data_IF_343621503384
#
_entry.id   IF_343621503384
#
_cell.length_a   1.000
_cell.length_b   1.000
_cell.length_c   1.000
_cell.angle_alpha   90.00
_cell.angle_beta   90.00
_cell.angle_gamma   90.00
#
_symmetry.space_group_name_H-M   'P 1'
#
loop_
_entity.id
_entity.type
_entity.pdbx_description
1 polymer ?
#
# COMPACT_ATOMS: atom_id res chain seq x y z
N UNK A 1 7.00 50.70 -8.29
CA UNK A 1 7.04 51.22 -9.58
C UNK A 1 5.85 50.79 -10.12
N UNK A 2 5.39 52.28 -10.30
CA UNK A 2 3.66 52.33 -10.63
C UNK A 2 3.25 51.74 -11.93
N UNK A 3 2.95 50.69 -11.37
CA UNK A 3 1.74 49.97 -13.07
C UNK A 3 0.78 50.62 -13.86
N UNK A 4 0.48 51.89 -13.28
CA UNK A 4 0.01 52.99 -14.17
C UNK A 4 0.71 53.46 -15.16
N UNK A 5 2.00 54.00 -14.65
CA UNK A 5 3.41 54.57 -15.48
C UNK A 5 4.23 53.70 -16.46
N UNK A 6 4.30 52.61 -15.90
CA UNK A 6 4.47 51.46 -16.86
C UNK A 6 3.50 50.75 -18.28
N UNK A 7 2.20 50.98 -17.66
CA UNK A 7 1.56 50.94 -18.84
C UNK A 7 1.14 51.77 -19.88
N UNK A 8 1.27 52.95 -19.41
CA UNK A 8 1.35 54.54 -20.20
C UNK A 8 2.75 54.37 -21.05
N UNK A 9 3.64 53.94 -20.71
CA UNK A 9 5.03 53.68 -21.18
C UNK A 9 4.79 53.26 -22.33
N UNK A 10 4.70 51.32 -22.06
CA UNK A 10 4.61 50.94 -22.95
C UNK A 10 3.46 50.94 -23.80
N UNK A 11 2.29 51.61 -23.80
CA UNK A 11 1.33 52.21 -24.70
C UNK A 11 1.84 52.66 -25.89
N UNK A 12 2.41 54.18 -25.23
CA UNK A 12 3.00 54.91 -25.83
C UNK A 12 4.11 54.56 -26.96
N UNK A 13 5.25 53.38 -26.06
CA UNK A 13 6.14 52.65 -27.19
C UNK A 13 6.26 52.05 -28.45
N UNK A 14 4.58 51.25 -28.35
CA UNK A 14 4.64 50.04 -28.70
C UNK A 14 3.28 50.02 -29.55
N UNK A 15 2.08 51.14 -29.73
CA UNK A 15 1.04 51.43 -29.83
C UNK A 15 -0.05 50.53 -29.05
N UNK A 16 -1.60 50.99 -29.12
CA UNK A 16 -2.29 49.85 -28.05
C UNK A 16 -2.74 49.26 -28.53
N UNK A 17 -3.05 48.69 -29.95
CA UNK A 17 -3.28 47.24 -30.62
C UNK A 17 -2.38 46.37 -30.41
N UNK A 18 -0.96 46.18 -30.86
CA UNK A 18 0.06 45.78 -30.77
C UNK A 18 0.20 45.12 -29.40
N UNK A 19 0.19 46.27 -28.32
CA UNK A 19 0.12 45.81 -26.94
C UNK A 19 -0.87 45.10 -26.65
N UNK A 20 -2.22 44.82 -26.90
CA UNK A 20 -3.18 44.06 -26.74
C UNK A 20 -2.92 42.58 -27.34
N UNK A 21 -2.63 42.77 -28.78
CA UNK A 21 -2.83 41.17 -29.53
C UNK A 21 -1.00 40.98 -28.26
N UNK A 22 -0.11 41.10 -27.92
CA UNK A 22 0.72 40.94 -27.11
C UNK A 22 -0.01 40.16 -25.84
N UNK A 23 -0.50 40.66 -25.43
CA UNK A 23 -0.95 39.90 -23.78
C UNK A 23 -2.32 39.22 -24.29
N UNK A 24 -2.88 39.14 -25.09
CA UNK A 24 -3.45 38.41 -25.57
C UNK A 24 -3.07 37.35 -25.83
N UNK A 25 -1.72 37.33 -26.86
CA UNK A 25 -0.85 35.86 -27.39
C UNK A 25 -0.41 35.38 -26.05
N UNK A 26 0.11 36.29 -25.13
CA UNK A 26 0.47 35.68 -23.19
C UNK A 26 -0.69 34.73 -22.34
N UNK A 27 -1.75 35.81 -22.54
CA UNK A 27 -2.72 34.64 -22.20
C UNK A 27 -3.32 33.29 -22.62
N UNK A 28 -3.03 33.36 -24.00
CA UNK A 28 -3.38 32.21 -24.32
C UNK A 28 -2.49 31.21 -24.06
N UNK A 29 -1.04 31.61 -24.39
CA UNK A 29 -0.04 30.84 -24.19
C UNK A 29 -0.20 30.21 -22.77
N UNK A 30 -0.37 31.05 -21.50
CA UNK A 30 -0.41 30.96 -20.51
C UNK A 30 -2.06 29.75 -20.03
N UNK A 31 -2.81 30.02 -21.15
CA UNK A 31 -3.84 29.31 -20.50
C UNK A 31 -3.58 27.40 -21.59
N UNK A 32 -2.78 27.80 -22.36
CA UNK A 32 -2.86 26.78 -23.08
C UNK A 32 -1.44 25.91 -22.13
N UNK A 33 -0.63 26.52 -21.63
CA UNK A 33 0.22 25.76 -20.31
C UNK A 33 -0.21 25.09 -19.32
N UNK A 34 -1.37 26.03 -18.58
CA UNK A 34 -2.17 25.55 -17.67
C UNK A 34 -3.21 24.16 -17.69
N UNK A 35 -3.63 24.17 -19.26
CA UNK A 35 -4.75 23.41 -19.39
C UNK A 35 -3.74 21.92 -19.65
N UNK A 36 -2.59 22.48 -20.69
CA UNK A 36 -1.74 21.33 -20.73
C UNK A 36 -0.64 20.56 -19.56
N UNK A 37 -0.92 21.11 -18.65
CA UNK A 37 -0.41 20.85 -17.23
C UNK A 37 -1.36 20.35 -16.34
N UNK A 38 -2.52 20.63 -16.36
CA UNK A 38 -3.71 20.15 -15.90
C UNK A 38 -3.73 18.96 -15.97
N UNK A 39 -3.97 18.56 -17.48
CA UNK A 39 -4.06 17.19 -18.48
C UNK A 39 -3.24 16.60 -18.13
N UNK A 40 -2.03 16.97 -17.59
CA UNK A 40 -0.84 15.88 -17.62
C UNK A 40 -1.01 15.47 -16.25
N UNK A 41 -1.22 16.58 -15.28
CA UNK A 41 -1.12 16.08 -13.98
C UNK A 41 -2.45 15.05 -13.35
N UNK A 42 -3.31 14.83 -13.99
CA UNK A 42 -4.69 14.25 -14.43
C UNK A 42 -4.40 12.83 -15.23
N UNK A 43 -3.50 13.03 -16.11
CA UNK A 43 -3.04 11.63 -16.94
C UNK A 43 -2.40 10.83 -15.56
N UNK A 44 -1.43 11.44 -14.75
CA UNK A 44 -0.32 11.33 -14.02
C UNK A 44 -0.74 10.35 -12.97
N UNK A 45 -1.64 11.15 -12.73
CA UNK A 45 -2.52 10.76 -11.07
C UNK A 45 -3.73 9.30 -11.50
N UNK A 46 -4.43 8.99 -12.99
CA UNK A 46 -4.91 7.77 -13.44
C UNK A 46 -4.29 6.79 -13.28
N UNK A 47 -2.94 7.26 -13.70
CA UNK A 47 -1.69 5.77 -13.56
C UNK A 47 -1.48 5.63 -12.35
N UNK A 48 -0.90 6.39 -11.64
CA UNK A 48 -0.75 5.99 -9.89
C UNK A 48 -1.65 5.29 -9.32
N UNK A 49 -3.24 5.87 -9.43
CA UNK A 49 -4.07 5.03 -9.33
C UNK A 49 -4.18 3.52 -9.80
N UNK A 50 -3.71 3.73 -11.15
CA UNK A 50 -3.25 1.77 -11.75
C UNK A 50 -2.71 1.28 -11.31
N UNK A 51 -1.57 1.88 -10.85
CA UNK A 51 -0.62 1.27 -10.58
C UNK A 51 -0.43 0.75 -9.19
N UNK A 52 -0.98 1.45 -8.34
CA UNK A 52 -1.92 1.35 -6.70
C UNK A 52 -2.47 0.35 -6.88
N UNK A 53 -3.76 0.16 -7.89
CA UNK A 53 -4.53 -1.07 -7.49
C UNK A 53 -3.84 -2.47 -8.33
N UNK A 54 -3.42 -2.51 -9.08
CA UNK A 54 -2.22 -3.47 -9.14
C UNK A 54 -1.16 -4.25 -8.41
N UNK A 55 -0.54 -3.27 -7.23
CA UNK A 55 -0.33 -3.69 -6.23
C UNK A 55 -0.88 -3.76 -5.12
N UNK A 56 -1.95 -3.52 -4.50
CA UNK A 56 -2.96 -3.57 -4.24
C UNK A 56 -3.68 -5.62 -4.60
N UNK A 57 -3.77 -5.92 -5.43
CA UNK A 57 -4.37 -7.23 -6.07
C UNK A 57 -3.18 -8.19 -5.75
N UNK A 58 -2.04 -7.89 -6.07
CA UNK A 58 -0.83 -8.85 -5.88
C UNK A 58 -0.53 -8.93 -4.25
N UNK A 59 -1.15 -7.90 -3.40
CA UNK A 59 -0.78 -7.87 -1.34
C UNK A 59 -2.01 -8.48 -0.99
N UNK A 60 -1.79 -8.96 -0.09
CA UNK A 60 -2.81 -9.50 1.05
C UNK A 60 -2.15 -8.72 2.47
N UNK A 61 -3.16 -7.97 3.00
CA UNK A 61 -2.65 -7.17 3.87
C UNK A 61 -3.11 -7.66 5.62
N UNK A 62 -2.53 -7.34 6.60
CA UNK A 62 -2.92 -7.66 7.84
C UNK A 62 -2.78 -6.32 8.83
N UNK A 63 -3.84 -6.37 10.01
CA UNK A 63 -4.14 -5.55 10.75
C UNK A 63 -4.62 -5.82 11.54
N UNK A 64 -4.03 -5.25 12.84
CA UNK A 64 -4.64 -5.86 14.57
C UNK A 64 -5.44 -4.19 15.00
N UNK A 65 -6.22 -3.79 15.38
CA UNK A 65 -7.03 -2.36 16.06
C UNK A 65 -7.21 -2.87 17.16
N UNK A 66 -6.22 -1.99 18.05
CA UNK A 66 -6.73 -2.16 19.63
C UNK A 66 -7.62 -1.65 20.39
N UNK A 67 -8.58 -2.38 21.32
CA UNK A 67 -9.78 -1.73 22.10
C UNK A 67 -9.41 -0.32 22.45
N UNK A 68 -8.22 0.17 22.88
CA UNK A 68 -8.43 1.56 22.94
C UNK A 68 -6.77 2.24 23.06
N UNK A 69 -6.58 3.26 23.38
CA UNK A 69 -5.05 4.34 22.93
C UNK A 69 -4.39 3.62 24.58
N UNK A 70 -4.95 3.46 25.56
CA UNK A 70 -4.21 2.73 26.10
C UNK A 70 -2.88 2.24 26.26
N UNK A 71 -1.82 2.26 27.48
CA UNK A 71 -0.23 1.87 27.69
C UNK A 71 -0.50 0.08 27.04
N UNK A 72 -1.45 -0.29 28.30
CA UNK A 72 -2.29 -1.66 28.42
C UNK A 72 -2.72 -2.39 27.01
N UNK A 73 -3.32 -1.36 26.54
CA UNK A 73 -4.48 -2.30 25.06
C UNK A 73 -3.65 -2.47 24.24
N UNK A 74 -2.66 -1.03 23.87
CA UNK A 74 -1.16 -1.20 23.14
C UNK A 74 -0.27 -1.99 23.15
N UNK A 75 0.16 -2.39 24.19
CA UNK A 75 0.77 -3.96 24.14
C UNK A 75 0.36 -5.12 24.22
N UNK A 76 -0.89 -5.19 24.46
CA UNK A 76 -1.98 -5.97 24.44
C UNK A 76 -2.22 -6.67 22.74
N UNK A 77 -2.50 -5.46 22.25
CA UNK A 77 -2.51 -5.84 20.57
C UNK A 77 -1.26 -6.10 19.97
N UNK A 78 -0.05 -6.13 20.18
CA UNK A 78 1.24 -6.20 19.94
C UNK A 78 1.37 -8.26 20.20
N UNK A 79 1.25 -8.35 21.50
CA UNK A 79 1.00 -10.06 21.76
C UNK A 79 -0.04 -10.69 20.92
N UNK A 80 -1.24 -10.16 20.71
CA UNK A 80 -2.23 -10.30 19.89
C UNK A 80 -1.59 -10.55 18.73
N UNK A 81 -1.02 -9.55 17.92
CA UNK A 81 -0.30 -9.73 16.61
C UNK A 81 0.61 -11.09 16.67
N UNK A 82 1.53 -11.31 17.31
CA UNK A 82 2.76 -12.37 17.48
C UNK A 82 2.04 -13.50 17.60
N UNK A 83 1.23 -13.60 18.58
CA UNK A 83 0.28 -15.08 18.75
C UNK A 83 -0.26 -15.25 16.95
N UNK A 84 -1.21 -14.21 16.96
CA UNK A 84 -1.65 -14.83 15.41
C UNK A 84 -0.54 -14.58 14.06
N UNK A 85 0.63 -14.37 14.34
CA UNK A 85 1.38 -14.42 13.12
C UNK A 85 1.83 -15.73 13.25
N UNK A 86 2.49 -16.40 14.65
CA UNK A 86 2.66 -17.53 15.07
C UNK A 86 1.98 -18.27 14.18
N UNK A 87 0.81 -18.63 15.19
CA UNK A 87 -0.22 -19.88 14.23
C UNK A 87 -0.27 -19.77 12.80
N UNK A 88 -0.48 -18.45 12.42
CA UNK A 88 0.00 -18.57 11.26
C UNK A 88 0.70 -19.03 10.22
N UNK A 89 2.65 -18.96 10.68
CA UNK A 89 3.37 -19.64 10.37
C UNK A 89 3.75 -21.15 10.74
N UNK A 90 2.63 -21.49 11.52
CA UNK A 90 2.53 -22.98 12.00
C UNK A 90 1.67 -23.60 11.03
N UNK A 91 0.50 -22.93 10.62
CA UNK A 91 -0.68 -23.84 10.08
C UNK A 91 -1.09 -23.27 8.68
N UNK A 92 -0.11 -22.52 8.61
CA UNK A 92 0.04 -21.96 6.62
C UNK A 92 0.47 -23.25 5.89
N UNK A 93 0.40 -23.87 4.79
CA UNK A 93 0.62 -25.02 3.79
C UNK A 93 1.92 -23.65 3.18
N UNK A 94 3.04 -24.32 3.19
CA UNK A 94 3.94 -23.39 1.62
C UNK A 94 4.92 -21.53 2.91
N UNK A 95 4.76 -21.64 4.14
CA UNK A 95 4.67 -20.23 5.06
C UNK A 95 6.77 -20.73 5.69
N UNK A 96 6.87 -21.91 5.36
CA UNK A 96 8.41 -22.51 5.57
C UNK A 96 9.51 -22.08 4.19
N UNK A 97 10.27 -21.04 4.66
CA UNK A 97 11.10 -20.69 4.29
C UNK A 97 12.63 -21.55 4.54
N UNK A 98 11.62 -23.37 4.45
CA UNK A 98 12.75 -24.67 4.47
C UNK A 98 12.81 -24.84 2.91
N UNK A 99 14.02 -25.07 2.08
CA UNK A 99 14.36 -25.61 1.14
C UNK A 99 13.48 -26.68 0.93
N UNK A 100 12.37 -26.40 -0.17
CA UNK A 100 12.80 -27.64 -1.12
C UNK A 100 12.56 -27.17 -2.25
N UNK A 101 14.12 -27.48 -2.68
CA UNK A 101 14.14 -27.49 -3.91
C UNK A 101 13.98 -28.62 -4.35
N UNK A 102 13.20 -28.79 -5.24
CA UNK A 102 12.72 -30.12 -6.26
C UNK A 102 11.36 -30.47 -5.60
N UNK A 103 10.19 -29.82 -5.23
CA UNK A 103 9.49 -30.30 -6.14
C UNK A 103 9.33 -29.57 -7.66
N UNK A 104 9.30 -30.71 -8.29
CA UNK A 104 9.33 -30.92 -9.92
C UNK A 104 7.92 -29.58 -10.57
N UNK A 105 8.28 -29.36 -11.12
CA UNK A 105 6.94 -28.65 -11.61
C UNK A 105 5.92 -29.22 -12.26
N UNK A 106 6.01 -30.53 -12.24
CA UNK A 106 5.27 -31.13 -13.67
C UNK A 106 3.78 -31.94 -13.01
N UNK A 107 3.68 -32.09 -11.17
CA UNK A 107 2.40 -32.71 -10.75
C UNK A 107 1.64 -31.87 -10.68
N UNK A 108 1.50 -30.77 -10.25
CA UNK A 108 0.27 -29.62 -9.48
C UNK A 108 -0.05 -29.19 -10.63
N UNK A 109 0.18 -28.81 -11.57
CA UNK A 109 -0.11 -28.42 -13.05
C UNK A 109 -1.65 -29.20 -13.51
N UNK A 110 -2.03 -30.68 -12.99
CA UNK A 110 -2.21 -31.43 -14.04
C UNK A 110 -3.66 -31.16 -13.48
N UNK A 111 -4.08 -30.78 -12.57
CA UNK A 111 -5.76 -30.80 -11.76
C UNK A 111 -6.53 -29.64 -11.28
N UNK A 112 -5.24 -28.67 -11.36
CA UNK A 112 -6.38 -27.09 -11.25
C UNK A 112 -5.29 -26.38 -11.89
N UNK A 113 -5.86 -25.47 -13.40
CA UNK A 113 -4.80 -24.71 -13.88
C UNK A 113 -5.43 -23.30 -13.28
N UNK A 114 -4.20 -22.67 -12.41
CA UNK A 114 -5.07 -21.72 -12.22
C UNK A 114 -4.87 -21.06 -10.77
N UNK A 115 -4.34 -21.84 -9.65
CA UNK A 115 -4.03 -21.66 -8.58
C UNK A 115 -2.39 -21.67 -8.70
N UNK A 116 -1.96 -20.21 -8.30
CA UNK A 116 -0.75 -19.90 -7.93
C UNK A 116 -0.98 -20.44 -6.31
N UNK A 117 -0.28 -21.75 -5.93
CA UNK A 117 0.24 -22.13 -4.65
C UNK A 117 0.17 -20.99 -3.85
N UNK A 118 0.94 -20.32 -4.12
CA UNK A 118 1.27 -18.89 -3.44
C UNK A 118 1.13 -17.49 -4.14
N UNK A 119 0.15 -17.05 -3.62
CA UNK A 119 -0.32 -16.03 -4.15
C UNK A 119 -1.29 -15.52 -2.59
N UNK A 120 -1.43 -14.23 -3.14
CA UNK A 120 -2.26 -13.41 -1.89
C UNK A 120 -3.86 -13.83 -2.10
N UNK A 121 -4.54 -14.20 -3.36
CA UNK A 121 -5.79 -14.97 -3.02
C UNK A 121 -5.25 -16.62 -2.57
N UNK A 122 -4.81 -17.13 -2.66
CA UNK A 122 -4.14 -18.55 -1.95
C UNK A 122 -4.64 -17.78 -0.27
N UNK A 123 -3.62 -17.17 0.36
CA UNK A 123 -3.62 -16.94 1.91
C UNK A 123 -4.32 -16.04 2.18
N UNK A 124 -5.31 -15.33 1.45
CA UNK A 124 -6.61 -15.00 1.38
C UNK A 124 -7.58 -15.80 1.97
N UNK A 125 -7.80 -16.83 0.80
CA UNK A 125 -8.62 -17.70 1.47
C UNK A 125 -9.19 -19.12 2.45
N UNK A 126 -7.12 -19.17 2.56
CA UNK A 126 -7.18 -19.90 4.24
C UNK A 126 -6.97 -19.03 4.80
N UNK A 127 -7.39 -17.60 5.22
CA UNK A 127 -7.59 -16.99 6.29
C UNK A 127 -8.66 -16.93 6.96
N UNK A 128 -9.50 -16.86 5.51
CA UNK A 128 -11.02 -16.99 5.26
C UNK A 128 -11.43 -18.09 5.84
N UNK A 129 -10.84 -18.97 5.95
CA UNK A 129 -11.03 -20.72 5.84
C UNK A 129 -10.85 -21.05 7.67
N UNK A 130 -10.04 -19.67 7.89
CA UNK A 130 -9.64 -20.40 10.13
C UNK A 130 -9.49 -18.98 10.77
N UNK A 131 -10.90 -18.03 10.25
CA UNK A 131 -11.23 -17.19 11.04
C UNK A 131 -12.00 -17.40 12.77
N UNK A 132 -11.87 -18.28 12.79
CA UNK A 132 -12.71 -18.63 14.04
C UNK A 132 -11.41 -19.25 14.91
N UNK A 133 -10.39 -19.87 14.66
CA UNK A 133 -9.28 -20.30 14.87
C UNK A 133 -8.33 -18.61 15.28
N UNK A 134 -8.13 -17.89 14.62
CA UNK A 134 -7.54 -16.63 14.75
C UNK A 134 -8.07 -15.92 15.53
N UNK A 135 -9.42 -15.98 15.99
CA UNK A 135 -10.26 -15.37 16.87
C UNK A 135 -9.88 -16.32 18.11
N UNK A 136 -9.62 -17.60 17.82
CA UNK A 136 -9.49 -18.26 19.57
C UNK A 136 -8.31 -17.56 20.06
N UNK A 137 -6.95 -18.05 19.23
CA UNK A 137 -5.53 -17.31 19.47
C UNK A 137 -5.64 -16.11 19.99
N UNK A 138 -6.52 -15.04 19.23
CA UNK A 138 -6.56 -13.91 20.17
C UNK A 138 -7.13 -13.84 21.45
N UNK A 139 -8.13 -14.14 21.54
CA UNK A 139 -9.26 -14.37 22.89
C UNK A 139 -8.19 -15.35 23.92
N UNK A 140 -7.11 -16.32 23.87
CA UNK A 140 -6.45 -17.29 24.81
C UNK A 140 -5.29 -15.58 24.97
N UNK A 141 -5.31 -14.87 24.31
CA UNK A 141 -3.70 -13.83 24.99
C UNK A 141 -4.57 -13.15 25.84
N UNK A 142 -5.82 -12.38 25.18
CA UNK A 142 -6.84 -11.35 25.79
C UNK A 142 -7.11 -12.14 27.23
N UNK A 143 -7.93 -13.40 27.38
CA UNK A 143 -7.45 -13.64 28.50
C UNK A 143 -6.28 -13.90 29.43
N UNK A 144 -5.33 -14.34 28.98
CA UNK A 144 -4.00 -14.09 29.73
C UNK A 144 -3.62 -12.92 29.96
N UNK A 145 -3.89 -12.00 29.60
CA UNK A 145 -3.44 -10.67 29.89
C UNK A 145 -5.04 -10.38 31.11
N UNK A 146 -5.37 -10.64 31.29
CA UNK A 146 -7.24 -10.35 32.12
C UNK A 146 -7.83 -9.41 31.31
N UNK A 147 -8.16 -9.34 30.23
CA UNK A 147 -8.89 -8.36 29.99
C UNK A 147 -10.50 -9.30 29.47
N UNK A 148 -11.35 -8.42 29.75
CA UNK A 148 -12.80 -8.48 29.69
C UNK A 148 -13.48 -8.28 28.60
N UNK A 149 -12.43 -8.20 27.14
CA UNK A 149 -13.22 -8.13 25.74
C UNK A 149 -12.79 -8.91 25.20
N UNK A 150 -13.11 -9.36 24.21
CA UNK A 150 -13.12 -10.54 23.19
C UNK A 150 -12.35 -9.82 21.60
N UNK A 151 -11.98 -10.79 20.84
CA UNK A 151 -11.23 -10.54 19.53
C UNK A 151 -12.51 -10.97 18.56
N UNK A 152 -11.91 -10.21 17.50
CA UNK A 152 -13.29 -10.81 16.18
C UNK A 152 -12.32 -10.33 15.23
N UNK A 153 -12.19 -11.32 13.75
CA UNK A 153 -11.47 -11.56 12.68
C UNK A 153 -12.07 -11.37 11.77
N UNK A 154 -11.85 -10.82 10.03
CA UNK A 154 -12.33 -10.23 9.42
C UNK A 154 -11.67 -10.75 7.90
N UNK A 155 -11.98 -11.03 6.67
CA UNK A 155 -11.40 -10.74 6.05
C UNK A 155 -11.99 -9.50 4.99
N UNK A 156 -11.55 -8.46 4.73
CA UNK A 156 -12.64 -7.37 4.15
C UNK A 156 -11.54 -6.08 3.23
N UNK A 157 -11.49 -5.51 2.78
CA UNK A 157 -11.29 -4.56 2.14
C UNK A 157 -11.28 -2.97 3.15
N UNK A 158 -9.94 -2.89 3.04
CA UNK A 158 -10.00 -1.79 4.10
C UNK A 158 -9.27 -0.58 3.31
N UNK A 159 -9.65 0.83 4.10
CA UNK A 159 -8.42 1.98 3.25
C UNK A 159 -7.03 1.97 4.45
N UNK A 160 -5.79 1.71 3.65
CA UNK A 160 -4.92 2.06 4.36
C UNK A 160 -3.72 3.35 4.19
N UNK A 161 -2.98 3.77 4.52
CA UNK A 161 -2.81 5.05 4.83
C UNK A 161 -1.21 4.76 4.36
N UNK A 162 -0.32 5.50 3.52
CA UNK A 162 0.93 4.82 2.80
C UNK A 162 1.96 4.58 4.03
N UNK A 163 2.37 3.59 4.11
CA UNK A 163 3.38 2.83 4.83
C UNK A 163 4.95 2.69 4.16
N UNK A 164 5.65 2.89 5.61
CA UNK A 164 7.22 2.86 4.90
C UNK A 164 7.32 1.56 5.63
N UNK A 165 8.43 0.41 4.92
CA UNK A 165 9.02 -0.11 5.46
C UNK A 165 10.62 -1.11 5.20
N UNK A 166 11.40 0.02 5.51
CA UNK A 166 12.49 0.08 5.19
C UNK A 166 12.81 1.39 4.17
N UNK A 167 13.33 0.76 2.74
CA UNK A 167 13.60 1.10 1.41
C UNK A 167 12.14 1.58 0.86
N UNK A 168 10.94 0.83 1.25
CA UNK A 168 9.65 0.46 0.28
C UNK A 168 8.92 1.38 0.90
N UNK A 169 7.76 1.67 0.21
CA UNK A 169 7.01 2.43 0.30
C UNK A 169 5.71 2.27 -0.34
N UNK A 170 4.40 1.81 0.54
CA UNK A 170 3.27 1.21 0.03
C UNK A 170 2.40 2.43 0.29
N UNK A 171 1.92 2.36 -1.23
CA UNK A 171 1.28 3.61 -1.42
C UNK A 171 -0.06 3.44 -0.08
N UNK A 172 -0.68 5.31 -0.35
CA UNK A 172 -2.33 4.49 0.44
C UNK A 172 -3.04 3.73 -0.61
N UNK A 173 -4.02 3.63 -0.12
CA UNK A 173 -5.36 3.17 -1.00
C UNK A 173 -6.41 1.87 -0.37
N UNK A 174 -7.23 1.24 -1.26
CA UNK A 174 -7.78 0.29 -0.83
C UNK A 174 -6.68 -1.36 -0.78
N UNK A 175 -7.21 -1.98 0.21
CA UNK A 175 -6.08 -3.51 0.24
C UNK A 175 -7.45 -4.80 0.62
N UNK A 176 -7.23 -5.32 0.09
CA UNK A 176 -7.67 -6.27 0.87
C UNK A 176 -6.63 -7.07 2.22
N UNK A 177 -7.67 -7.08 3.34
CA UNK A 177 -6.91 -7.23 4.29
C UNK A 177 -7.44 -7.98 5.35
N UNK A 178 -6.83 -9.31 6.15
CA UNK A 178 -6.93 -10.04 7.31
C UNK A 178 -7.11 -8.84 8.60
N UNK A 179 -8.24 -8.66 8.86
CA UNK A 179 -8.44 -7.28 10.11
C UNK A 179 -8.52 -7.98 11.09
N UNK A 180 -8.20 -7.89 12.48
CA UNK A 180 -8.19 -8.44 13.89
C UNK A 180 -8.70 -7.21 14.33
N UNK A 181 -10.02 -7.22 15.15
CA UNK A 181 -10.12 -6.13 16.18
C UNK A 181 -10.49 -6.38 17.74
N UNK A 182 -9.46 -5.43 18.55
CA UNK A 182 -10.20 -6.12 19.79
C UNK A 182 -11.08 -5.14 20.66
N UNK A 183 -11.92 -5.67 21.42
CA UNK A 183 -13.03 -5.26 22.18
C UNK A 183 -13.98 -3.99 20.61
N UNK A 184 -13.81 -2.73 21.86
CA UNK A 184 -14.44 -1.62 20.61
C UNK A 184 -13.57 -1.41 19.33
N UNK A 185 -12.33 -1.36 19.49
CA UNK A 185 -11.66 -1.15 17.77
C UNK A 185 -11.53 -0.12 18.18
N UNK A 186 -11.25 0.95 18.90
CA UNK A 186 -11.22 2.71 19.28
C UNK A 186 -9.82 2.75 19.18
N UNK A 187 -8.58 2.45 19.51
CA UNK A 187 -7.17 2.30 19.27
C UNK A 187 -6.77 2.18 18.04
N UNK A 188 -5.35 2.77 18.26
CA UNK A 188 -4.23 2.62 17.01
C UNK A 188 -4.24 1.68 16.70
N UNK A 189 -4.14 1.52 15.14
CA UNK A 189 -3.46 0.30 14.57
C UNK A 189 -2.40 -0.07 14.30
N UNK A 190 -1.75 -1.44 14.20
CA UNK A 190 -0.84 -1.94 13.55
C UNK A 190 -1.14 -2.69 12.37
N UNK A 191 -0.40 -2.26 11.42
CA UNK A 191 -0.36 -2.49 9.98
C UNK A 191 0.65 -3.34 9.53
N UNK A 192 0.96 -4.46 8.64
CA UNK A 192 1.46 -5.13 7.94
C UNK A 192 1.02 -5.69 6.70
N UNK A 193 2.31 -6.22 6.14
CA UNK A 193 2.05 -7.08 4.76
C UNK A 193 2.51 -8.27 4.96
N UNK A 194 0.90 -9.17 4.97
CA UNK A 194 1.08 -10.53 5.22
C UNK A 194 1.72 -11.51 4.21
N UNK A 195 1.22 -10.87 2.66
CA UNK A 195 1.83 -11.57 1.52
C UNK A 195 1.95 -10.54 0.58
N UNK A 196 3.21 -10.44 0.11
CA UNK A 196 4.31 -12.01 0.52
C UNK A 196 5.05 -11.56 1.70
N UNK A 197 4.44 -12.72 2.47
CA UNK A 197 5.43 -13.12 4.05
C UNK A 197 6.78 -11.94 4.58
N UNK A 198 6.14 -10.54 4.52
CA UNK A 198 6.48 -9.48 5.50
C UNK A 198 6.17 -9.47 6.93
N UNK A 199 5.35 -9.94 6.79
CA UNK A 199 5.25 -9.77 8.65
C UNK A 199 6.15 -11.26 9.26
N UNK A 200 6.39 -12.20 8.48
CA UNK A 200 6.87 -13.06 8.93
C UNK A 200 8.63 -13.04 9.11
N UNK A 201 8.77 -12.20 8.51
CA UNK A 201 10.71 -12.01 8.37
C UNK A 201 11.38 -10.99 8.90
N UNK A 202 10.61 -10.16 9.99
CA UNK A 202 10.76 -9.62 11.30
C UNK A 202 10.49 -9.21 12.35
N UNK A 203 10.05 -9.63 13.53
CA UNK A 203 8.74 -9.13 14.49
C UNK A 203 9.13 -7.55 14.66
N UNK A 204 10.17 -6.84 14.12
CA UNK A 204 10.66 -5.88 14.32
C UNK A 204 9.97 -4.92 13.00
N UNK A 205 8.73 -4.81 12.48
CA UNK A 205 8.30 -4.50 10.80
C UNK A 205 9.52 -2.95 10.22
N UNK A 206 10.35 -2.72 10.63
CA UNK A 206 11.01 -1.81 10.12
C UNK A 206 11.88 -1.50 8.46
N UNK A 207 12.64 -2.41 8.23
CA UNK A 207 12.95 -2.90 7.19
C UNK A 207 12.72 -4.24 6.45
N UNK A 208 12.15 -4.45 5.16
CA UNK A 208 11.86 -5.77 4.20
C UNK A 208 13.23 -6.41 4.26
N UNK A 209 13.34 -7.42 4.49
CA UNK A 209 14.19 -8.48 4.12
C UNK A 209 15.08 -8.39 2.52
N UNK A 210 15.97 -8.68 2.31
CA UNK A 210 16.34 -9.53 1.10
C UNK A 210 15.63 -10.16 0.46
N UNK A 211 15.20 -11.11 1.02
CA UNK A 211 14.01 -12.59 0.79
C UNK A 211 12.84 -11.25 0.62
N UNK A 212 12.25 -10.93 1.42
CA UNK A 212 11.11 -10.17 1.22
C UNK A 212 10.74 -9.44 -0.13
N UNK A 213 12.07 -8.48 -0.51
CA UNK A 213 12.29 -8.10 -1.57
C UNK A 213 12.08 -8.79 -2.93
N UNK A 214 12.86 -10.24 -2.74
CA UNK A 214 12.72 -10.59 -4.20
C UNK A 214 11.15 -11.47 -4.69
N UNK A 215 10.79 -11.31 -2.99
CA UNK A 215 9.39 -12.30 -3.48
C UNK A 215 8.19 -11.31 -3.71
N UNK A 216 8.84 -9.75 -3.68
CA UNK A 216 7.74 -8.50 -3.84
C UNK A 216 8.16 -8.38 -5.87
N UNK A 217 9.54 -8.25 -6.38
CA UNK A 217 9.95 -8.34 -7.22
C UNK A 217 9.31 -9.39 -8.46
N UNK A 218 9.31 -10.58 -7.72
CA UNK A 218 8.37 -11.75 -8.67
C UNK A 218 7.13 -11.92 -8.82
N UNK A 219 6.04 -11.25 -7.78
CA UNK A 219 4.91 -10.79 -8.09
C UNK A 219 4.70 -9.67 -8.75
N UNK A 220 4.83 -8.82 -8.56
CA UNK A 220 5.11 -7.34 -9.15
C UNK A 220 5.72 -6.92 -10.48
N UNK A 221 4.92 -6.31 -11.40
CA UNK A 221 5.52 -5.69 -12.40
C UNK A 221 6.86 -4.93 -12.02
N UNK A 222 7.25 -3.88 -12.98
CA UNK A 222 8.68 -3.21 -12.55
C UNK A 222 8.44 -2.00 -12.66
N UNK A 223 7.08 -1.77 -12.97
CA UNK A 223 6.53 -0.15 -13.11
C UNK A 223 6.45 -0.22 -11.43
N UNK A 224 5.56 -1.66 -10.55
CA UNK A 224 4.59 -1.30 -9.80
C UNK A 224 5.71 -1.73 -8.40
N UNK A 225 6.73 -2.06 -8.59
CA UNK A 225 7.88 -2.61 -8.10
C UNK A 225 8.57 -0.96 -7.75
N UNK A 226 9.06 -0.40 -8.70
CA UNK A 226 9.77 1.28 -8.63
C UNK A 226 8.84 2.11 -7.57
N UNK A 227 6.90 1.90 -8.09
CA UNK A 227 6.46 2.79 -7.12
C UNK A 227 6.76 2.74 -5.87
N UNK A 228 7.07 1.32 -5.23
CA UNK A 228 7.73 1.02 -3.77
C UNK A 228 8.92 1.62 -3.52
N UNK A 229 9.61 1.13 -4.51
CA UNK A 229 11.35 2.01 -4.20
C UNK A 229 11.63 3.51 -4.29
N UNK A 230 10.78 3.67 -5.43
CA UNK A 230 11.63 5.28 -5.34
C UNK A 230 10.27 6.39 -5.45
N UNK A 231 9.30 6.08 -4.65
CA UNK A 231 8.33 7.14 -4.39
C UNK A 231 8.49 8.63 -4.87
N UNK A 232 9.73 9.02 -4.80
CA UNK A 232 10.02 10.68 -5.44
C UNK A 232 10.58 10.84 -6.82
N UNK A 233 11.01 9.80 -7.48
CA UNK A 233 11.61 9.98 -8.59
C UNK A 233 10.61 10.07 -10.10
N UNK A 234 9.96 8.73 -9.39
CA UNK A 234 8.38 8.57 -10.32
C UNK A 234 7.78 9.91 -10.83
N UNK A 235 7.18 10.75 -9.66
CA UNK A 235 6.36 11.41 -9.85
C UNK A 235 6.94 12.37 -11.10
N UNK A 236 8.31 12.64 -11.19
CA UNK A 236 9.41 13.55 -11.96
C UNK A 236 9.73 13.32 -13.34
N UNK A 237 9.69 11.56 -13.45
CA UNK A 237 9.63 10.83 -14.53
C UNK A 237 8.38 10.87 -15.47
N UNK A 238 7.67 10.93 -14.97
CA UNK A 238 5.74 10.76 -15.30
C UNK A 238 5.82 12.04 -15.73
N UNK A 239 5.90 13.00 -14.72
CA UNK A 239 5.55 14.34 -15.10
C UNK A 239 6.31 14.94 -16.45
N UNK A 240 7.62 14.95 -16.58
CA UNK A 240 8.46 15.27 -17.60
C UNK A 240 8.43 14.36 -18.70
N UNK A 241 8.61 12.97 -18.46
CA UNK A 241 9.14 12.16 -19.61
C UNK A 241 7.82 11.59 -20.91
N UNK A 242 6.93 10.98 -19.84
CA UNK A 242 5.93 10.13 -20.42
C UNK A 242 6.72 9.10 -20.92
N UNK A 243 5.80 7.57 -21.01
CA UNK A 243 6.50 6.56 -21.36
C UNK A 243 6.67 6.61 -22.74
#
# INVERSE_FOLDING_TARGET
>A
MDMRKLWDLLRNKIGTKNLICGILGICIAVGWMWSFTAWRVALVDKKICETQRGIADEVFRFHVLANSDSEKDQRVKLKVRDAVIAYMTSEMPGTTNQMDHAVTMDQAEQMNPGIHKNSAQATKKWAESHLNDLILVADEVLEREGMDYQADAHVTKCCFPEKKYGDMTFPQGEYEALRITLGEAAGHNWWCVLYPNLCFLDKTCAVVSDEGKEDLKGVLTDEEYQLLTDNKELKVKWFFFGD
#
